data_IF_852233678760
#
_entry.id   IF_852233678760
#
_cell.length_a   1.000
_cell.length_b   1.000
_cell.length_c   1.000
_cell.angle_alpha   90.00
_cell.angle_beta   90.00
_cell.angle_gamma   90.00
#
_symmetry.space_group_name_H-M   'P 1'
#
loop_
_entity.id
_entity.type
_entity.pdbx_description
1 polymer ?
#
# COMPACT_ATOMS: atom_id res chain seq x y z
N UNK A 1 34.01 -52.12 -36.34
CA UNK A 1 34.06 -50.82 -37.43
C UNK A 1 33.96 -49.33 -36.34
N UNK A 2 35.28 -48.42 -36.41
CA UNK A 2 35.11 -47.66 -35.92
C UNK A 2 34.82 -45.89 -36.75
N UNK A 3 34.00 -45.21 -36.95
CA UNK A 3 33.50 -44.56 -37.61
C UNK A 3 34.57 -43.24 -37.30
N UNK A 4 34.92 -42.03 -37.70
CA UNK A 4 35.89 -40.87 -38.11
C UNK A 4 35.01 -39.55 -37.73
N UNK A 5 35.86 -39.06 -36.35
CA UNK A 5 35.47 -38.29 -36.07
C UNK A 5 35.74 -36.80 -36.92
N UNK A 6 34.88 -35.77 -37.87
CA UNK A 6 35.07 -35.06 -38.55
C UNK A 6 35.10 -33.52 -37.06
N UNK A 7 36.22 -32.72 -36.85
CA UNK A 7 36.82 -32.03 -36.62
C UNK A 7 36.19 -31.19 -37.68
N UNK A 8 35.56 -29.40 -36.98
CA UNK A 8 35.34 -28.39 -37.43
C UNK A 8 35.71 -26.99 -37.08
N UNK A 9 36.85 -26.08 -37.73
CA UNK A 9 37.39 -25.26 -37.29
C UNK A 9 36.89 -23.83 -36.97
N UNK A 10 36.41 -23.62 -35.71
CA UNK A 10 36.10 -22.50 -35.34
C UNK A 10 36.42 -20.99 -36.06
N UNK A 11 35.96 -20.38 -36.74
CA UNK A 11 36.07 -19.20 -36.99
C UNK A 11 36.13 -17.69 -36.33
N UNK A 12 37.44 -17.58 -35.39
CA UNK A 12 36.67 -16.51 -34.45
C UNK A 12 36.72 -14.91 -35.35
N UNK A 13 35.43 -14.23 -35.66
CA UNK A 13 35.32 -13.36 -36.42
C UNK A 13 35.47 -11.95 -35.08
N UNK A 14 36.46 -11.31 -34.76
CA UNK A 14 36.84 -10.12 -34.33
C UNK A 14 35.94 -9.54 -34.63
N UNK A 15 34.90 -8.47 -34.06
CA UNK A 15 34.30 -7.31 -34.24
C UNK A 15 35.05 -6.44 -33.17
N UNK A 16 36.05 -5.21 -33.95
CA UNK A 16 36.07 -4.08 -33.45
C UNK A 16 34.80 -3.10 -33.30
N UNK A 17 34.86 -2.81 -32.05
CA UNK A 17 33.64 -1.79 -31.41
C UNK A 17 34.37 -0.75 -31.84
N UNK A 18 34.15 0.15 -32.59
CA UNK A 18 35.02 2.37 -32.90
C UNK A 18 33.15 2.39 -31.69
N UNK A 19 34.12 3.05 -30.16
CA UNK A 19 33.24 3.89 -29.11
C UNK A 19 33.32 5.33 -30.07
N UNK A 20 31.83 5.73 -30.84
CA UNK A 20 32.06 6.81 -30.84
C UNK A 20 31.22 7.79 -29.86
N UNK A 21 32.63 8.47 -28.69
CA UNK A 21 31.93 10.00 -27.88
C UNK A 21 31.19 10.66 -28.31
N UNK A 22 29.71 10.53 -28.15
CA UNK A 22 29.07 11.85 -28.82
C UNK A 22 29.23 13.16 -27.74
N UNK A 23 29.33 14.15 -27.95
CA UNK A 23 29.70 15.43 -27.40
C UNK A 23 28.01 15.16 -26.34
N UNK A 24 28.13 15.86 -25.04
CA UNK A 24 26.83 16.59 -24.55
C UNK A 24 26.54 17.55 -25.09
N UNK A 25 24.93 17.73 -25.07
CA UNK A 25 24.47 19.16 -25.01
C UNK A 25 25.18 20.40 -24.21
N UNK A 26 25.62 21.29 -24.71
CA UNK A 26 25.74 22.65 -24.20
C UNK A 26 24.37 23.56 -23.14
N UNK A 27 24.66 23.82 -21.95
CA UNK A 27 23.23 24.85 -21.50
C UNK A 27 23.20 26.20 -22.41
N UNK A 28 21.96 26.50 -22.75
CA UNK A 28 21.65 27.28 -23.53
C UNK A 28 21.95 28.80 -22.40
N UNK A 29 22.79 29.49 -22.53
CA UNK A 29 22.46 31.22 -21.71
C UNK A 29 21.11 31.79 -21.93
N UNK A 30 20.76 32.23 -20.15
CA UNK A 30 19.72 33.77 -19.94
C UNK A 30 18.26 33.20 -19.67
N UNK A 31 18.27 33.27 -18.59
CA UNK A 31 16.90 34.03 -18.00
C UNK A 31 17.69 34.76 -16.59
N UNK A 32 17.46 35.95 -17.09
CA UNK A 32 17.86 36.83 -15.82
C UNK A 32 16.80 37.29 -14.67
N UNK A 33 17.19 37.14 -13.09
CA UNK A 33 16.28 36.84 -12.45
C UNK A 33 15.43 38.47 -12.29
N UNK A 34 14.24 38.08 -12.23
CA UNK A 34 13.12 39.41 -11.75
C UNK A 34 13.24 39.72 -10.15
N UNK A 35 13.12 40.76 -9.81
CA UNK A 35 13.44 41.65 -8.58
C UNK A 35 11.69 41.06 -8.16
N UNK A 36 11.75 40.35 -6.80
CA UNK A 36 11.01 40.31 -5.95
C UNK A 36 10.39 41.46 -5.98
N UNK A 37 9.42 42.08 -5.74
CA UNK A 37 8.83 43.13 -4.56
C UNK A 37 7.89 42.68 -3.62
N UNK A 38 9.00 43.16 -2.50
CA UNK A 38 8.27 44.04 -1.14
C UNK A 38 6.85 44.03 -1.00
N UNK A 39 5.64 43.22 -0.23
CA UNK A 39 4.34 44.03 -0.32
C UNK A 39 4.42 45.27 1.13
N UNK A 40 4.34 46.33 0.73
CA UNK A 40 4.47 47.31 1.70
C UNK A 40 2.99 47.03 2.68
N UNK A 41 3.58 46.58 4.34
CA UNK A 41 2.55 46.76 4.91
C UNK A 41 1.47 47.93 4.91
N UNK A 42 0.12 47.75 4.83
CA UNK A 42 -1.24 48.57 4.71
C UNK A 42 -1.87 48.72 6.50
N UNK A 43 -1.33 49.59 6.91
CA UNK A 43 -1.86 50.01 8.68
C UNK A 43 -3.57 49.76 8.92
N UNK A 44 -4.09 49.05 9.71
CA UNK A 44 -4.94 48.43 10.40
C UNK A 44 -5.44 50.00 11.55
N UNK A 45 -6.66 49.92 11.26
CA UNK A 45 -7.40 51.20 12.20
C UNK A 45 -7.39 50.60 13.50
N UNK A 46 -7.32 51.25 14.20
CA UNK A 46 -7.70 51.29 15.72
C UNK A 46 -8.53 50.99 16.33
N UNK A 47 -9.34 50.03 16.84
CA UNK A 47 -10.40 49.09 17.40
C UNK A 47 -10.23 49.88 18.70
N UNK A 48 -10.93 50.50 19.44
CA UNK A 48 -11.49 50.70 20.95
C UNK A 48 -11.85 49.72 21.72
N UNK A 49 -11.59 49.57 22.91
CA UNK A 49 -11.63 48.43 24.15
C UNK A 49 -13.18 48.19 24.37
N UNK A 50 -13.41 46.92 23.92
CA UNK A 50 -14.72 45.84 23.94
C UNK A 50 -15.29 45.42 25.28
N UNK A 51 -15.54 45.28 25.79
CA UNK A 51 -16.45 44.91 27.48
C UNK A 51 -16.23 43.64 27.22
N UNK A 52 -15.85 43.20 28.93
CA UNK A 52 -15.70 41.81 29.05
C UNK A 52 -16.77 41.07 28.90
N UNK A 53 -16.78 39.61 28.68
CA UNK A 53 -17.97 39.04 28.60
C UNK A 53 -18.18 38.24 29.97
N UNK A 54 -19.34 38.34 30.92
CA UNK A 54 -19.55 37.84 31.83
C UNK A 54 -19.49 36.23 31.54
N UNK A 55 -18.84 35.43 32.96
CA UNK A 55 -18.91 34.23 32.66
C UNK A 55 -20.04 33.21 32.80
N UNK A 56 -20.01 32.46 31.92
CA UNK A 56 -20.99 31.23 32.04
C UNK A 56 -21.62 30.40 33.42
N UNK A 57 -22.99 30.23 33.50
CA UNK A 57 -23.33 29.53 34.79
C UNK A 57 -22.62 28.15 35.16
N UNK A 58 -22.07 27.78 36.03
CA UNK A 58 -21.16 26.68 36.72
C UNK A 58 -22.06 25.21 35.65
N UNK A 59 -22.08 24.58 35.64
CA UNK A 59 -22.62 23.21 34.90
C UNK A 59 -22.28 22.40 36.08
N UNK A 60 -23.15 21.50 36.67
CA UNK A 60 -23.38 20.43 37.85
C UNK A 60 -22.31 19.57 37.62
N UNK A 61 -21.24 19.28 38.55
CA UNK A 61 -20.28 18.32 38.17
C UNK A 61 -20.63 16.89 38.01
N UNK A 62 -20.58 16.20 37.07
CA UNK A 62 -20.71 14.65 36.96
C UNK A 62 -20.25 13.98 38.15
N UNK A 63 -20.53 13.32 38.81
CA UNK A 63 -20.08 12.15 40.04
C UNK A 63 -19.32 11.50 39.16
N UNK A 64 -17.91 11.38 39.24
CA UNK A 64 -16.75 10.06 39.01
C UNK A 64 -17.47 8.99 39.71
N UNK A 65 -17.91 8.37 38.84
CA UNK A 65 -18.26 6.77 38.61
C UNK A 65 -16.99 5.88 39.56
N UNK A 66 -16.92 4.67 40.08
CA UNK A 66 -15.45 4.04 39.96
C UNK A 66 -15.30 3.61 39.04
N UNK A 67 -14.14 3.50 38.60
CA UNK A 67 -14.16 2.71 36.84
C UNK A 67 -13.47 1.35 37.14
N UNK A 68 -15.01 0.15 37.06
CA UNK A 68 -15.13 -0.82 36.66
C UNK A 68 -14.13 -1.00 35.37
N UNK A 69 -13.14 -1.99 35.67
CA UNK A 69 -12.10 -2.04 33.75
C UNK A 69 -13.33 -3.23 33.68
N UNK A 70 -14.17 -3.06 32.36
CA UNK A 70 -15.09 -3.78 31.90
C UNK A 70 -14.27 -4.22 30.77
N UNK A 71 -13.34 -5.18 30.47
CA UNK A 71 -12.89 -6.24 29.40
C UNK A 71 -14.30 -6.59 28.24
N UNK A 72 -15.13 -5.25 28.19
CA UNK A 72 -15.83 -5.54 26.95
C UNK A 72 -15.24 -6.07 25.57
N UNK A 73 -14.67 -7.53 25.58
CA UNK A 73 -14.08 -7.94 24.61
C UNK A 73 -15.37 -7.30 22.89
N UNK A 74 -14.60 -7.04 22.03
CA UNK A 74 -15.64 -6.42 20.37
C UNK A 74 -16.68 -7.24 20.40
N UNK A 75 -17.47 -6.28 20.25
CA UNK A 75 -19.28 -6.69 20.07
C UNK A 75 -19.13 -7.31 18.60
N UNK A 76 -18.47 -7.01 17.68
CA UNK A 76 -18.35 -7.64 16.19
C UNK A 76 -17.09 -8.99 16.37
N UNK A 77 -18.32 -10.49 15.88
CA UNK A 77 -18.12 -11.47 15.84
C UNK A 77 -16.88 -11.87 14.38
N UNK A 78 -16.76 -10.85 13.52
CA UNK A 78 -15.99 -10.75 12.68
C UNK A 78 -14.29 -10.40 13.65
N UNK A 79 -14.60 -9.16 14.44
CA UNK A 79 -13.35 -8.93 15.22
C UNK A 79 -12.84 -10.06 16.28
N UNK A 80 -13.98 -10.56 16.70
CA UNK A 80 -13.99 -11.51 17.78
C UNK A 80 -12.88 -12.62 16.70
N UNK A 81 -12.76 -13.31 15.65
CA UNK A 81 -12.76 -14.21 15.09
C UNK A 81 -11.20 -14.11 14.49
N UNK A 82 -10.76 -12.40 14.36
CA UNK A 82 -9.70 -11.87 13.91
C UNK A 82 -8.69 -12.15 15.41
N UNK A 83 -9.48 -11.84 16.33
CA UNK A 83 -8.51 -11.92 17.96
C UNK A 83 -7.99 -12.80 18.11
N UNK A 84 -8.65 -13.94 17.70
CA UNK A 84 -8.80 -15.35 17.74
C UNK A 84 -7.55 -16.20 16.85
N UNK A 85 -7.58 -15.39 16.08
CA UNK A 85 -6.66 -15.71 14.86
C UNK A 85 -4.93 -14.83 14.94
N UNK A 86 -4.80 -13.40 15.59
CA UNK A 86 -3.82 -12.99 16.00
C UNK A 86 -3.12 -13.49 17.01
N UNK A 87 -4.04 -14.37 17.97
CA UNK A 87 -3.40 -14.93 19.10
C UNK A 87 -2.32 -16.06 18.86
N UNK A 88 -2.75 -16.72 17.32
CA UNK A 88 -1.93 -17.61 17.09
C UNK A 88 -0.57 -17.27 16.17
N UNK A 89 -0.50 -15.77 15.57
CA UNK A 89 0.40 -15.76 14.89
C UNK A 89 1.72 -15.41 15.50
N UNK A 90 2.94 -16.27 15.38
CA UNK A 90 4.26 -15.91 15.59
C UNK A 90 4.25 -14.37 16.19
N UNK A 91 4.82 -14.20 17.07
CA UNK A 91 5.85 -12.55 17.64
C UNK A 91 7.39 -12.77 17.39
N UNK A 92 7.66 -12.16 16.28
CA UNK A 92 9.05 -12.43 16.18
C UNK A 92 9.58 -10.65 15.66
N UNK A 93 10.59 -10.65 15.88
CA UNK A 93 11.67 -9.28 15.57
C UNK A 93 11.76 -9.59 13.86
N UNK A 94 11.62 -7.70 13.26
CA UNK A 94 11.77 -7.50 11.90
C UNK A 94 13.32 -8.40 11.65
N UNK A 95 12.84 -9.28 10.38
CA UNK A 95 14.41 -10.15 9.70
C UNK A 95 14.98 -8.65 9.00
N UNK A 96 16.53 -9.02 8.54
CA UNK A 96 16.82 -8.30 7.66
C UNK A 96 16.27 -8.10 6.26
N UNK A 97 16.15 -6.92 5.88
CA UNK A 97 15.79 -6.40 4.22
C UNK A 97 16.50 -7.27 3.52
N UNK A 98 18.02 -7.76 3.79
CA UNK A 98 19.04 -7.99 3.07
C UNK A 98 18.21 -8.94 1.67
N UNK A 99 18.50 -8.56 0.71
CA UNK A 99 18.44 -9.61 -0.86
C UNK A 99 17.18 -9.60 -0.80
N UNK A 100 16.67 -8.10 -0.63
CA UNK A 100 14.85 -7.69 -1.07
C UNK A 100 15.18 -7.39 -1.96
N UNK A 101 14.42 -7.77 -3.11
CA UNK A 101 13.98 -7.07 -4.65
C UNK A 101 12.56 -7.34 -5.08
N UNK A 102 11.46 -6.51 -5.60
CA UNK A 102 10.56 -6.84 -5.49
C UNK A 102 10.25 -7.81 -6.75
N UNK A 103 10.22 -6.98 -7.44
CA UNK A 103 10.61 -8.32 -9.17
C UNK A 103 10.98 -9.48 -9.06
N UNK A 104 12.67 -9.60 -8.59
CA UNK A 104 13.35 -10.54 -8.55
C UNK A 104 12.64 -11.75 -7.39
N UNK A 105 12.32 -10.89 -6.37
CA UNK A 105 11.59 -12.27 -4.92
C UNK A 105 10.09 -12.53 -5.28
N UNK A 106 9.57 -12.05 -5.70
CA UNK A 106 7.93 -12.01 -6.07
C UNK A 106 7.46 -11.63 -7.18
N UNK A 107 8.09 -12.07 -8.00
CA UNK A 107 8.17 -12.14 -9.61
C UNK A 107 7.34 -10.82 -10.28
N UNK A 108 7.18 -10.49 -11.52
CA UNK A 108 6.44 -9.25 -12.27
C UNK A 108 5.25 -9.68 -11.71
N UNK A 109 4.62 -8.33 -11.79
CA UNK A 109 3.59 -7.73 -11.31
C UNK A 109 2.26 -8.01 -12.26
N UNK A 110 1.17 -8.06 -11.63
CA UNK A 110 -0.11 -8.90 -12.37
C UNK A 110 0.51 -10.44 -12.90
N UNK A 111 0.95 -10.76 -12.95
CA UNK A 111 0.53 -12.31 -13.07
C UNK A 111 -0.05 -12.71 -12.57
N UNK A 112 -0.93 -13.69 -14.08
CA UNK A 112 -2.13 -14.44 -13.92
C UNK A 112 -1.94 -15.95 -12.81
N UNK A 113 -2.10 -15.72 -11.92
CA UNK A 113 -2.15 -17.02 -10.62
C UNK A 113 -3.00 -17.69 -10.88
N UNK A 114 -4.45 -17.37 -11.33
CA UNK A 114 -5.33 -18.20 -11.62
C UNK A 114 -5.62 -18.63 -12.46
N UNK A 115 -5.00 -18.53 -13.78
CA UNK A 115 -5.17 -19.14 -14.80
C UNK A 115 -6.59 -18.43 -15.62
N UNK A 116 -6.72 -17.55 -15.65
CA UNK A 116 -8.35 -16.92 -16.14
C UNK A 116 -8.29 -15.93 -17.50
N UNK A 117 -7.01 -16.18 -17.59
CA UNK A 117 -6.34 -15.33 -19.19
C UNK A 117 -6.47 -14.30 -18.26
N UNK A 118 -7.12 -13.22 -17.44
CA UNK A 118 -6.58 -11.78 -17.10
C UNK A 118 -5.52 -11.72 -16.28
N UNK A 119 -5.33 -9.97 -16.33
CA UNK A 119 -3.95 -9.92 -15.45
C UNK A 119 -4.69 -9.76 -14.20
N UNK A 120 -4.15 -9.95 -12.93
CA UNK A 120 -5.03 -9.99 -11.69
C UNK A 120 -4.87 -8.42 -11.15
N UNK A 121 -4.22 -7.56 -12.11
CA UNK A 121 -4.61 -6.26 -11.63
C UNK A 121 -6.21 -5.75 -12.27
N UNK A 122 -6.30 -6.24 -13.53
CA UNK A 122 -7.42 -6.43 -14.41
C UNK A 122 -8.61 -6.86 -13.63
N UNK A 123 -8.43 -8.13 -12.98
CA UNK A 123 -9.41 -9.16 -11.77
C UNK A 123 -9.91 -8.20 -10.55
N UNK A 124 -9.01 -7.33 -9.93
CA UNK A 124 -9.10 -6.86 -8.62
C UNK A 124 -9.73 -5.43 -9.04
N UNK A 125 -9.58 -5.06 -10.32
CA UNK A 125 -10.30 -3.63 -10.63
C UNK A 125 -11.43 -4.15 -11.28
N UNK A 126 -11.71 -4.75 -11.86
CA UNK A 126 -12.96 -5.40 -11.83
C UNK A 126 -13.90 -6.59 -10.80
N UNK A 127 -13.21 -6.64 -10.01
CA UNK A 127 -13.84 -6.83 -8.37
C UNK A 127 -14.06 -5.46 -7.31
N UNK A 128 -13.42 -4.51 -7.67
CA UNK A 128 -13.70 -3.23 -6.28
C UNK A 128 -14.21 -2.11 -7.20
N UNK A 129 -14.48 -1.89 -8.45
CA UNK A 129 -15.01 -1.01 -9.18
C UNK A 129 -16.46 -1.16 -9.68
N UNK A 130 -17.32 -0.30 -9.74
CA UNK A 130 -18.76 -0.59 -10.11
C UNK A 130 -18.91 0.70 -11.46
N UNK A 131 -19.60 0.08 -12.10
CA UNK A 131 -20.05 0.73 -13.52
C UNK A 131 -19.01 0.55 -14.11
N UNK A 132 -18.20 -0.57 -14.62
CA UNK A 132 -16.77 -0.44 -15.09
C UNK A 132 -16.98 -0.73 -16.98
N UNK A 133 -16.58 -0.40 -17.70
CA UNK A 133 -16.17 -0.70 -18.88
C UNK A 133 -15.17 -1.63 -19.37
N UNK A 134 -15.33 -2.16 -20.37
CA UNK A 134 -14.00 -2.92 -20.76
C UNK A 134 -13.48 -2.76 -22.21
N UNK A 135 -12.08 -2.93 -22.09
CA UNK A 135 -11.95 -3.63 -23.87
C UNK A 135 -11.35 -4.90 -23.81
N UNK A 136 -12.18 -5.69 -24.79
CA UNK A 136 -12.27 -7.60 -24.37
C UNK A 136 -12.74 -7.97 -23.30
N UNK A 137 -12.19 -9.04 -23.10
CA UNK A 137 -12.88 -9.86 -21.88
C UNK A 137 -12.10 -9.03 -20.81
N UNK A 138 -10.73 -8.63 -20.58
CA UNK A 138 -10.19 -8.63 -19.30
C UNK A 138 -9.98 -7.20 -18.86
N UNK A 139 -9.69 -6.36 -19.94
CA UNK A 139 -9.02 -5.10 -19.50
C UNK A 139 -9.68 -4.00 -18.90
N UNK A 140 -10.24 -3.79 -17.78
CA UNK A 140 -11.08 -2.68 -17.17
C UNK A 140 -10.46 -0.94 -18.23
N UNK A 141 -11.06 -0.69 -18.59
CA UNK A 141 -10.74 0.94 -18.76
C UNK A 141 -11.59 2.24 -18.03
N UNK A 142 -12.40 1.68 -17.79
CA UNK A 142 -13.21 2.87 -16.82
C UNK A 142 -14.01 2.15 -15.59
N UNK A 143 -14.71 2.98 -14.83
CA UNK A 143 -14.98 2.74 -13.77
C UNK A 143 -14.96 3.64 -12.43
N UNK A 144 -16.01 3.42 -11.18
CA UNK A 144 -16.12 4.30 -10.25
C UNK A 144 -15.54 3.32 -8.81
N UNK A 145 -14.69 3.74 -8.31
CA UNK A 145 -14.12 3.15 -7.05
C UNK A 145 -15.03 4.10 -5.73
N UNK A 146 -15.60 2.86 -4.54
CA UNK A 146 -15.75 3.81 -3.55
C UNK A 146 -14.58 3.03 -2.56
N UNK A 147 -13.78 3.81 -2.65
CA UNK A 147 -12.12 3.63 -1.95
C UNK A 147 -12.48 3.72 -0.48
N UNK A 148 -11.99 2.21 0.15
CA UNK A 148 -12.05 1.52 1.14
C UNK A 148 -11.22 2.38 2.40
N UNK A 149 -9.57 2.99 1.72
CA UNK A 149 -8.76 3.59 2.72
C UNK A 149 -9.25 4.96 3.16
N UNK A 150 -9.89 5.89 2.29
CA UNK A 150 -10.53 7.10 2.97
C UNK A 150 -12.22 7.42 2.54
N UNK A 151 -13.02 6.50 2.34
CA UNK A 151 -14.53 6.30 1.81
C UNK A 151 -14.72 7.22 0.75
N UNK A 152 -13.99 7.73 -0.08
CA UNK A 152 -14.14 8.55 -1.12
C UNK A 152 -14.73 8.03 -2.34
N UNK A 153 -15.42 8.44 -3.55
CA UNK A 153 -15.28 8.43 -4.40
C UNK A 153 -14.89 8.55 -5.50
N UNK A 154 -13.87 7.72 -6.35
CA UNK A 154 -13.00 7.83 -7.57
C UNK A 154 -13.16 7.40 -8.68
N UNK A 155 -13.45 8.13 -9.69
CA UNK A 155 -13.80 7.96 -11.02
C UNK A 155 -11.92 7.28 -11.73
N UNK A 156 -12.22 6.01 -12.03
CA UNK A 156 -11.11 5.48 -12.95
C UNK A 156 -11.36 5.79 -14.47
N UNK A 157 -9.95 6.04 -14.73
CA UNK A 157 -10.19 6.04 -16.62
C UNK A 157 -9.03 5.69 -17.28
N UNK A 158 -8.42 4.41 -17.42
CA UNK A 158 -7.14 3.69 -17.73
C UNK A 158 -6.56 4.84 -18.41
N UNK A 159 -5.33 4.66 -18.09
CA UNK A 159 -4.25 5.93 -19.15
C UNK A 159 -2.74 6.25 -18.59
N UNK A 160 -1.56 6.56 -19.04
CA UNK A 160 -0.83 7.16 -18.60
C UNK A 160 -0.51 7.74 -16.94
N UNK A 161 -1.51 8.78 -16.70
CA UNK A 161 -1.42 9.53 -16.01
C UNK A 161 -2.71 9.49 -14.81
N UNK A 162 -3.86 9.17 -15.11
CA UNK A 162 -4.75 8.76 -14.77
C UNK A 162 -5.13 7.57 -14.37
N UNK A 163 -4.69 6.57 -14.39
CA UNK A 163 -4.47 4.81 -14.19
C UNK A 163 -3.80 5.49 -12.30
N UNK A 164 -2.88 6.48 -11.60
CA UNK A 164 -2.36 6.36 -10.58
C UNK A 164 -3.26 7.06 -9.91
N UNK A 165 -4.23 7.73 -10.15
CA UNK A 165 -5.64 8.09 -8.66
C UNK A 165 -5.87 6.47 -8.63
N UNK A 166 -6.44 5.30 -9.16
CA UNK A 166 -6.52 4.26 -8.90
C UNK A 166 -5.46 3.10 -8.36
N UNK A 167 -5.09 2.64 -7.93
CA UNK A 167 -3.81 1.79 -7.64
C UNK A 167 -4.47 0.83 -7.16
N UNK A 168 -3.91 -0.45 -6.91
CA UNK A 168 -3.92 -2.11 -6.67
C UNK A 168 -3.07 -2.16 -5.46
N UNK A 169 -3.13 -2.30 -4.40
CA UNK A 169 -2.69 -1.60 -3.13
C UNK A 169 -2.42 -3.46 -2.55
N UNK A 170 -1.14 -4.17 -1.50
CA UNK A 170 -0.79 -5.35 -1.18
C UNK A 170 -1.31 -5.07 0.24
N UNK A 171 -2.45 -5.27 0.84
CA UNK A 171 -2.67 -5.44 2.07
C UNK A 171 -1.65 -5.55 3.05
N UNK A 172 -0.82 -6.67 3.37
CA UNK A 172 0.72 -6.59 3.51
C UNK A 172 1.46 -6.47 2.62
N UNK A 173 2.16 -5.27 2.77
CA UNK A 173 3.48 -4.73 1.92
C UNK A 173 4.08 -5.83 1.43
N UNK A 174 4.63 -6.05 0.20
CA UNK A 174 5.41 -7.18 -0.31
C UNK A 174 7.15 -7.09 0.61
N UNK A 175 7.51 -5.98 1.03
CA UNK A 175 8.28 -5.35 1.91
C UNK A 175 8.25 -6.22 3.05
N UNK A 176 7.35 -5.47 4.04
CA UNK A 176 6.53 -5.93 4.74
C UNK A 176 6.91 -7.47 5.36
N UNK A 177 6.11 -8.25 4.09
CA UNK A 177 6.19 -9.67 3.80
C UNK A 177 7.43 -10.36 4.25
N UNK A 178 8.29 -9.29 3.19
CA UNK A 178 9.85 -10.23 3.33
C UNK A 178 10.36 -10.29 4.60
N UNK A 179 10.27 -9.24 5.49
CA UNK A 179 10.79 -9.37 6.38
C UNK A 179 10.05 -9.76 7.73
N UNK A 180 9.26 -9.71 7.26
CA UNK A 180 8.15 -10.42 8.69
C UNK A 180 8.10 -12.39 8.28
N UNK A 181 8.64 -12.56 7.19
CA UNK A 181 8.51 -14.83 7.25
C UNK A 181 8.54 -14.75 5.53
N UNK A 182 8.66 -13.58 4.63
CA UNK A 182 8.41 -14.43 3.06
C UNK A 182 9.90 -14.80 2.42
N UNK A 183 11.00 -14.25 3.37
CA UNK A 183 11.97 -15.06 2.71
C UNK A 183 12.13 -16.68 3.00
N UNK A 184 11.17 -17.06 4.12
CA UNK A 184 11.02 -18.82 4.06
C UNK A 184 10.06 -19.41 2.72
N UNK A 185 9.03 -18.66 2.35
CA UNK A 185 8.74 -19.06 1.23
C UNK A 185 9.30 -19.48 0.32
N UNK A 186 8.72 -20.63 -0.81
CA UNK A 186 9.28 -20.78 -1.92
C UNK A 186 9.49 -19.38 -2.99
N UNK A 187 9.84 -19.48 -4.18
CA UNK A 187 9.93 -18.39 -4.96
C UNK A 187 8.10 -18.28 -5.66
N UNK A 188 7.68 -19.45 -5.77
CA UNK A 188 5.84 -19.92 -6.24
C UNK A 188 5.22 -18.73 -5.29
N UNK A 189 5.86 -19.33 -4.11
CA UNK A 189 4.46 -19.13 -3.07
C UNK A 189 4.62 -17.56 -2.40
N UNK A 190 5.63 -16.67 -3.50
CA UNK A 190 6.02 -15.32 -3.05
C UNK A 190 5.56 -14.76 -4.75
N UNK A 191 5.41 -15.53 -5.51
CA UNK A 191 4.64 -15.10 -6.62
C UNK A 191 3.06 -15.17 -6.34
N UNK A 192 2.70 -15.99 -5.89
CA UNK A 192 1.08 -16.61 -5.49
C UNK A 192 0.77 -15.20 -4.54
N UNK A 193 1.60 -15.21 -3.60
CA UNK A 193 1.58 -14.04 -2.39
C UNK A 193 1.28 -12.67 -3.05
N UNK A 194 2.10 -12.12 -3.99
CA UNK A 194 1.76 -11.03 -4.55
C UNK A 194 0.87 -10.99 -5.66
N UNK A 195 0.28 -11.61 -5.88
CA UNK A 195 -0.91 -12.02 -6.86
C UNK A 195 -2.21 -12.55 -6.05
N UNK A 196 -2.31 -12.45 -4.99
CA UNK A 196 -3.58 -13.34 -4.17
C UNK A 196 -4.47 -11.98 -4.06
N UNK A 197 -5.81 -12.48 -4.58
CA UNK A 197 -6.89 -11.40 -4.54
C UNK A 197 -7.43 -11.26 -2.67
N UNK A 198 -6.60 -12.28 -2.28
CA UNK A 198 -7.06 -11.73 -0.50
C UNK A 198 -6.43 -11.07 0.04
N UNK A 199 -4.71 -10.52 -0.63
CA UNK A 199 -3.97 -9.69 0.12
C UNK A 199 -3.97 -8.07 -0.99
N UNK A 200 -4.64 -8.35 -2.33
CA UNK A 200 -5.05 -7.62 -3.43
C UNK A 200 -6.25 -6.17 -2.71
N UNK A 201 -6.04 -5.06 -2.95
CA UNK A 201 -7.32 -4.02 -3.05
C UNK A 201 -7.18 -2.92 -3.60
N UNK A 202 -8.30 -2.40 -4.68
CA UNK A 202 -8.22 -1.23 -5.04
C UNK A 202 -8.21 -0.11 -4.27
N UNK A 203 -7.43 0.98 -4.78
CA UNK A 203 -7.44 2.09 -3.39
C UNK A 203 -7.15 3.22 -4.33
N UNK A 204 -6.95 4.15 -3.28
CA UNK A 204 -6.83 5.78 -3.76
C UNK A 204 -5.02 5.64 -4.01
N UNK A 205 -4.62 5.88 -5.14
CA UNK A 205 -3.19 6.34 -5.33
C UNK A 205 -2.18 6.91 -4.02
N UNK A 206 -2.80 7.75 -3.14
CA UNK A 206 -1.79 8.92 -2.46
C UNK A 206 -1.79 8.52 -1.48
N UNK A 207 -3.13 7.84 -1.19
CA UNK A 207 -3.20 7.76 0.05
C UNK A 207 -2.66 5.86 0.20
N UNK A 208 -2.52 5.12 -1.05
CA UNK A 208 -1.73 3.52 -1.28
C UNK A 208 -0.22 4.41 -0.93
N UNK A 209 0.76 5.94 -1.67
CA UNK A 209 1.44 5.91 -1.33
C UNK A 209 1.97 6.65 0.02
N UNK A 210 1.55 6.61 0.38
CA UNK A 210 1.31 7.13 2.17
C UNK A 210 1.75 6.00 3.18
N UNK A 211 0.73 4.98 2.55
CA UNK A 211 1.12 3.64 3.35
C UNK A 211 2.63 2.84 2.64
N UNK A 212 3.08 3.19 1.43
CA UNK A 212 4.00 2.32 0.97
C UNK A 212 4.20 0.69 1.97
N UNK A 213 5.49 0.85 2.45
CA UNK A 213 5.55 -0.49 3.18
C UNK A 213 5.30 -0.45 4.69
N UNK A 214 4.26 0.15 5.18
CA UNK A 214 4.06 -0.12 6.49
C UNK A 214 2.95 -0.89 7.10
N UNK A 215 3.27 -1.64 8.07
CA UNK A 215 2.17 -2.00 8.98
C UNK A 215 1.45 -1.30 9.92
N UNK A 216 0.69 -2.15 10.61
CA UNK A 216 -0.49 -2.02 10.95
C UNK A 216 0.23 -0.76 12.72
N UNK A 217 1.62 -0.85 12.84
CA UNK A 217 1.97 -0.28 14.07
C UNK A 217 1.88 1.24 13.45
N UNK A 218 2.48 1.57 12.14
CA UNK A 218 2.80 2.75 11.29
C UNK A 218 1.88 3.66 10.62
N UNK A 219 1.12 2.17 10.58
CA UNK A 219 -0.20 3.31 9.27
C UNK A 219 -1.71 2.37 9.48
N UNK A 220 -2.52 3.00 9.44
CA UNK A 220 -3.89 2.41 9.42
C UNK A 220 -4.67 3.14 8.11
N UNK A 221 -5.64 2.88 7.65
CA UNK A 221 -6.45 3.63 6.41
C UNK A 221 -7.41 4.74 7.53
N UNK A 222 -7.32 5.94 6.69
CA UNK A 222 -7.59 7.21 7.37
C UNK A 222 -9.21 7.31 7.35
N UNK A 223 -10.08 6.20 6.70
CA UNK A 223 -11.03 6.00 6.88
C UNK A 223 -11.43 4.55 8.53
N UNK A 224 -12.00 5.68 9.23
CA UNK A 224 -11.97 4.68 10.60
C UNK A 224 -12.80 3.17 10.52
N UNK A 225 -13.88 3.03 9.86
CA UNK A 225 -14.99 2.40 9.71
C UNK A 225 -14.50 1.44 8.98
N UNK A 226 -13.78 1.44 8.02
CA UNK A 226 -12.68 0.21 7.47
C UNK A 226 -11.34 -0.47 8.60
N UNK A 227 -11.28 -0.24 9.25
CA UNK A 227 -10.03 -0.13 9.72
C UNK A 227 -9.96 -1.94 10.29
N UNK A 228 -11.10 -2.29 10.71
CA UNK A 228 -11.83 -3.34 11.72
C UNK A 228 -11.80 -4.79 10.68
N UNK A 229 -11.60 -4.29 9.26
CA UNK A 229 -11.70 -4.81 7.71
C UNK A 229 -10.74 -5.10 7.46
N UNK A 230 -9.57 -3.63 7.17
CA UNK A 230 -8.53 -4.47 7.10
C UNK A 230 -7.62 -4.75 8.24
N UNK A 231 -7.49 -4.78 9.66
CA UNK A 231 -6.54 -5.48 10.33
C UNK A 231 -7.15 -6.97 10.07
N UNK A 232 -8.02 -6.75 9.88
CA UNK A 232 -8.67 -8.52 10.18
C UNK A 232 -7.89 -9.16 8.39
N UNK A 233 -7.84 -8.74 7.44
CA UNK A 233 -7.65 -8.66 6.12
C UNK A 233 -5.66 -9.03 6.38
N UNK A 234 -5.66 -8.39 6.84
CA UNK A 234 -3.63 -8.26 7.48
C UNK A 234 -3.46 -9.69 8.24
N UNK A 235 -4.15 -9.99 8.87
CA UNK A 235 -4.19 -11.57 9.81
C UNK A 235 -4.36 -12.23 8.87
N UNK A 236 -5.40 -12.84 8.10
CA UNK A 236 -5.89 -13.57 7.59
C UNK A 236 -4.89 -13.80 6.37
N UNK A 237 -4.42 -12.58 5.84
CA UNK A 237 -3.25 -12.83 4.65
C UNK A 237 -1.85 -13.51 5.39
N UNK A 238 -1.53 -12.96 6.62
CA UNK A 238 -0.48 -13.75 7.87
C UNK A 238 -0.73 -14.62 7.91
N UNK A 239 -1.59 -15.14 8.41
CA UNK A 239 -2.06 -17.12 8.81
C UNK A 239 -1.76 -17.31 7.27
N UNK A 240 -2.63 -17.31 6.13
CA UNK A 240 -2.33 -18.29 5.05
C UNK A 240 -1.17 -18.32 4.30
N UNK A 241 -0.07 -17.19 4.45
CA UNK A 241 0.94 -17.47 4.42
C UNK A 241 2.47 -17.82 5.47
N UNK A 242 1.87 -17.84 7.02
CA UNK A 242 2.95 -18.85 7.87
C UNK A 242 3.46 -17.27 8.22
N UNK A 243 3.00 -16.13 7.95
CA UNK A 243 3.80 -14.55 8.63
C UNK A 243 3.55 -14.33 9.87
N UNK A 244 4.75 -13.76 10.81
CA UNK A 244 4.97 -13.33 11.55
C UNK A 244 4.48 -11.85 11.81
N UNK A 245 3.92 -11.46 13.02
CA UNK A 245 3.97 -10.09 13.46
C UNK A 245 5.17 -9.77 14.30
N UNK A 246 5.45 -7.88 14.74
CA UNK A 246 6.29 -7.61 15.59
C UNK A 246 5.51 -7.33 16.54
N UNK A 247 6.20 -7.39 17.52
CA UNK A 247 5.41 -6.96 18.81
C UNK A 247 4.04 -5.46 19.03
N UNK A 248 5.03 -4.57 17.93
CA UNK A 248 4.63 -3.08 18.20
C UNK A 248 3.36 -3.61 17.32
N UNK A 249 3.55 -3.89 15.87
CA UNK A 249 2.29 -4.55 15.11
C UNK A 249 1.12 -5.28 15.64
N UNK A 250 1.10 -5.82 16.59
CA UNK A 250 0.18 -7.43 17.10
C UNK A 250 -0.74 -6.33 18.00
N UNK A 251 0.00 -5.40 19.06
CA UNK A 251 -0.18 -4.33 19.84
C UNK A 251 -1.52 -3.53 19.21
N UNK A 252 -1.17 -2.73 18.21
CA UNK A 252 -2.09 -2.17 17.62
C UNK A 252 -2.63 -3.08 16.54
N UNK A 253 -2.94 -4.01 15.99
CA UNK A 253 -3.92 -4.81 15.84
C UNK A 253 -5.05 -5.29 16.76
N UNK A 254 -4.43 -5.62 17.79
CA UNK A 254 -5.24 -5.74 18.79
C UNK A 254 -6.46 -4.55 19.12
N UNK A 255 -5.77 -3.65 19.25
CA UNK A 255 -6.12 -2.12 20.00
C UNK A 255 -7.02 -1.79 18.87
N UNK A 256 -6.90 -2.47 17.74
CA UNK A 256 -8.11 -1.65 16.49
C UNK A 256 -9.40 -2.99 16.85
N UNK A 257 -8.82 -4.02 16.39
CA UNK A 257 -10.26 -5.03 16.70
C UNK A 257 -10.96 -5.09 18.40
N UNK A 258 -10.27 -4.40 19.63
CA UNK A 258 -11.49 -4.47 20.59
C UNK A 258 -12.42 -2.98 20.00
N UNK A 259 -11.85 -1.97 19.05
CA UNK A 259 -12.80 -1.17 19.09
C UNK A 259 -13.70 -1.28 18.12
N UNK A 260 -13.98 -2.42 17.60
CA UNK A 260 -15.13 -3.33 16.79
C UNK A 260 -16.16 -3.91 17.48
#
# INVERSE_FOLDING_TARGET
>A
MRSPRRWVPAVLIALLVLSGCAPLPEPSPGETPVPNATPTAAEAPSEGPSPSPTPPPERPQAQKKPGGTSDVGPANPGAQKSLAALKKLPVKGKAPATGYGRVEKFGRAWTDTDFNGCRTRDDILARDLVNITRDGRCKVMSGTLVDAYTGKRIDFVRGQTTSQKVQIDHIVALHNAWITGAQQLTQEQRVEFANDPLNLIAVDGATNSAKGNKDAASWLPPNKSYRCTYVGLQIRVKEKYSLWVTKPERDAMERELNKC
#
